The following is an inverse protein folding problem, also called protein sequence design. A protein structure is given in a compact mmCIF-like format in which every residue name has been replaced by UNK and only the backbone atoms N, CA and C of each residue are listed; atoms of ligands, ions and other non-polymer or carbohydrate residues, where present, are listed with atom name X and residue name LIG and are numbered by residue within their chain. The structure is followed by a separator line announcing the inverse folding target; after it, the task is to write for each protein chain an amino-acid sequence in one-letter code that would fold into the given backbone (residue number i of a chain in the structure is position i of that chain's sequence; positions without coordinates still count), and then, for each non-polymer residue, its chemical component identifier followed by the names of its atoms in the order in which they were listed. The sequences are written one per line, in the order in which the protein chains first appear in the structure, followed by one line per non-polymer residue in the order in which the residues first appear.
data_IF_115665830602
#
_entry.id   IF_115665830602
#
_cell.length_a   1.000
_cell.length_b   1.000
_cell.length_c   1.000
_cell.angle_alpha   90.00
_cell.angle_beta   90.00
_cell.angle_gamma   90.00
#
_symmetry.space_group_name_H-M   'P 1'
#
loop_
_entity.id
_entity.type
_entity.pdbx_description
1 polymer ?
#
# COMPACT_ATOMS: atom_id res chain seq x y z
N UNK A 1 -74.47 -63.74 9.90
CA UNK A 1 -73.97 -62.04 10.47
C UNK A 1 -73.13 -61.64 10.11
N UNK A 2 -72.59 -61.04 9.44
CA UNK A 2 -70.84 -61.15 8.58
C UNK A 2 -70.25 -59.66 9.00
N UNK A 3 -69.57 -59.86 10.15
CA UNK A 3 -69.02 -58.60 10.82
C UNK A 3 -67.85 -57.98 9.61
N UNK A 4 -68.03 -57.21 8.50
CA UNK A 4 -66.90 -56.68 7.66
C UNK A 4 -66.11 -55.48 8.76
N UNK A 5 -65.39 -55.69 9.43
CA UNK A 5 -64.39 -54.81 9.46
C UNK A 5 -63.81 -54.00 8.50
N UNK A 6 -64.05 -52.37 8.42
CA UNK A 6 -63.66 -51.61 7.73
C UNK A 6 -62.03 -51.28 7.82
N UNK A 7 -61.47 -52.08 7.11
CA UNK A 7 -59.54 -51.74 7.54
C UNK A 7 -59.19 -50.46 7.14
N UNK A 8 -59.99 -49.80 6.22
CA UNK A 8 -59.59 -48.35 5.61
C UNK A 8 -60.07 -47.09 6.77
N UNK A 9 -60.90 -47.69 7.99
CA UNK A 9 -60.91 -46.85 8.89
C UNK A 9 -59.95 -47.13 10.05
N UNK A 10 -58.96 -47.87 10.38
CA UNK A 10 -57.67 -48.00 11.26
C UNK A 10 -56.51 -47.45 10.72
N UNK A 11 -56.43 -47.88 9.29
CA UNK A 11 -55.65 -46.96 8.54
C UNK A 11 -55.75 -45.26 9.13
N UNK A 12 -56.87 -45.14 8.84
CA UNK A 12 -56.87 -43.62 9.33
C UNK A 12 -57.07 -43.13 10.32
N UNK A 13 -57.07 -43.91 11.59
CA UNK A 13 -56.74 -43.76 12.98
C UNK A 13 -55.28 -43.82 12.97
N UNK A 14 -55.25 -44.68 13.05
CA UNK A 14 -52.97 -45.02 12.81
C UNK A 14 -52.41 -44.31 12.06
N UNK A 15 -53.04 -43.71 10.87
CA UNK A 15 -52.28 -42.42 10.12
C UNK A 15 -52.38 -40.96 10.78
N UNK A 16 -53.56 -40.75 11.54
CA UNK A 16 -53.42 -39.32 12.24
C UNK A 16 -52.93 -39.41 13.93
N UNK A 17 -52.88 -40.64 14.35
CA UNK A 17 -52.14 -40.80 15.76
C UNK A 17 -50.75 -40.77 15.28
N UNK A 18 -50.09 -41.10 14.34
CA UNK A 18 -48.66 -41.55 13.56
C UNK A 18 -48.38 -39.62 13.48
N UNK A 19 -49.59 -38.54 12.87
CA UNK A 19 -48.66 -37.48 12.60
C UNK A 19 -48.92 -36.29 13.49
N UNK A 20 -49.43 -36.51 15.00
CA UNK A 20 -49.80 -35.85 16.05
C UNK A 20 -49.20 -35.94 17.03
N UNK A 21 -47.83 -37.32 16.72
CA UNK A 21 -46.64 -37.39 17.18
C UNK A 21 -45.56 -36.68 17.18
N UNK A 22 -45.57 -36.00 16.17
CA UNK A 22 -44.48 -35.67 14.78
C UNK A 22 -44.19 -34.00 15.39
N UNK A 23 -45.38 -33.76 16.01
CA UNK A 23 -45.14 -32.00 16.55
C UNK A 23 -44.81 -31.47 18.38
N UNK A 24 -44.68 -32.41 18.99
CA UNK A 24 -44.15 -32.38 20.44
C UNK A 24 -42.92 -32.21 20.62
N UNK A 25 -41.80 -31.85 19.55
CA UNK A 25 -40.51 -32.18 19.85
C UNK A 25 -40.18 -30.92 19.11
N UNK A 26 -40.54 -30.15 19.44
CA UNK A 26 -39.67 -28.31 20.28
C UNK A 26 -40.01 -28.51 21.35
N UNK A 27 -39.10 -28.66 21.93
CA UNK A 27 -38.92 -28.42 23.80
C UNK A 27 -38.49 -26.73 23.38
N UNK A 28 -39.12 -26.60 24.16
CA UNK A 28 -38.79 -25.00 24.47
C UNK A 28 -37.78 -24.75 25.13
N UNK A 29 -36.44 -25.55 25.63
CA UNK A 29 -35.29 -25.53 26.41
C UNK A 29 -33.92 -25.50 24.49
N UNK A 30 -34.43 -25.23 23.43
CA UNK A 30 -33.33 -25.22 22.58
C UNK A 30 -33.08 -23.65 23.11
N UNK A 31 -32.07 -23.80 23.70
CA UNK A 31 -31.00 -22.30 23.84
C UNK A 31 -30.96 -21.81 22.74
N UNK A 32 -31.48 -20.70 21.99
CA UNK A 32 -31.47 -19.94 20.95
C UNK A 32 -29.60 -19.85 20.91
N UNK A 33 -29.36 -20.86 19.49
CA UNK A 33 -27.71 -20.33 19.18
C UNK A 33 -26.94 -19.76 19.81
N UNK A 34 -26.21 -20.48 20.78
CA UNK A 34 -24.79 -19.70 21.18
C UNK A 34 -24.90 -18.15 21.14
N UNK A 35 -25.37 -17.71 21.92
CA UNK A 35 -25.58 -16.27 22.97
C UNK A 35 -23.95 -15.81 22.49
N UNK A 36 -23.45 -14.96 21.50
CA UNK A 36 -21.89 -15.00 22.42
C UNK A 36 -21.56 -13.60 23.71
N UNK A 37 -20.79 -14.49 23.95
CA UNK A 37 -21.25 -13.63 25.33
C UNK A 37 -19.59 -12.36 25.59
N UNK A 38 -19.67 -11.91 26.75
CA UNK A 38 -18.53 -11.54 27.36
C UNK A 38 -17.14 -12.12 27.54
N UNK A 39 -17.13 -13.78 27.80
CA UNK A 39 -16.30 -14.37 27.82
C UNK A 39 -15.53 -14.82 26.03
N UNK A 40 -16.11 -14.63 25.31
CA UNK A 40 -15.97 -14.89 24.02
C UNK A 40 -14.75 -14.13 23.22
N UNK A 41 -14.08 -14.23 22.65
CA UNK A 41 -13.44 -13.20 21.68
C UNK A 41 -14.26 -12.44 20.85
N UNK A 42 -14.63 -11.17 21.10
CA UNK A 42 -15.16 -10.27 19.96
C UNK A 42 -14.86 -10.34 18.67
N UNK A 43 -16.01 -10.26 17.83
CA UNK A 43 -15.87 -10.39 16.22
C UNK A 43 -16.00 -8.67 15.60
N UNK A 44 -15.18 -8.70 14.15
CA UNK A 44 -15.77 -7.48 14.09
C UNK A 44 -16.34 -8.15 12.86
N UNK A 45 -17.78 -7.64 12.35
CA UNK A 45 -18.07 -8.45 11.56
C UNK A 45 -17.96 -6.99 10.00
N UNK A 46 -18.80 -6.35 10.28
CA UNK A 46 -17.61 -5.04 9.58
C UNK A 46 -17.22 -4.14 10.40
N UNK A 47 -16.46 -3.19 9.15
CA UNK A 47 -16.07 -3.52 8.17
C UNK A 47 -15.30 -4.15 7.24
N UNK A 48 -15.15 -4.74 6.38
CA UNK A 48 -14.21 -5.91 5.80
C UNK A 48 -13.21 -5.06 5.22
N UNK A 49 -12.37 -5.69 6.34
CA UNK A 49 -10.66 -5.22 5.50
C UNK A 49 -10.04 -6.27 4.93
N UNK A 50 -9.41 -5.83 3.59
CA UNK A 50 -8.87 -7.21 2.78
C UNK A 50 -7.81 -8.16 3.33
N UNK A 51 -7.20 -9.03 2.91
CA UNK A 51 -6.30 -9.73 3.19
C UNK A 51 -4.93 -8.98 3.23
N UNK A 52 -4.11 -9.65 4.33
CA UNK A 52 -2.47 -8.92 3.73
C UNK A 52 -2.27 -9.64 2.76
N UNK A 53 -1.44 -8.50 2.02
CA UNK A 53 -0.39 -9.52 0.71
C UNK A 53 0.44 -8.50 1.18
N UNK A 54 1.99 -9.40 0.75
CA UNK A 54 3.17 -9.57 1.30
C UNK A 54 4.00 -8.64 2.28
N UNK A 55 3.13 -9.29 3.68
CA UNK A 55 3.25 -8.36 4.79
C UNK A 55 2.61 -7.44 4.71
N UNK A 56 1.91 -6.81 4.14
CA UNK A 56 1.13 -5.56 4.34
C UNK A 56 -0.28 -5.49 4.19
N UNK A 57 -0.78 -4.56 4.88
CA UNK A 57 -2.50 -4.16 5.16
C UNK A 57 -2.45 -3.57 3.44
N UNK A 58 -3.83 -4.10 2.44
CA UNK A 58 -4.36 -4.44 1.62
C UNK A 58 -5.38 -2.39 2.04
N UNK A 59 -5.36 -2.06 0.96
CA UNK A 59 -6.22 -0.52 0.80
C UNK A 59 -7.67 -1.17 0.79
N UNK A 60 -8.11 -0.55 1.68
CA UNK A 60 -9.44 -0.88 2.42
C UNK A 60 -10.09 0.52 1.85
N UNK A 61 -9.91 1.73 2.21
CA UNK A 61 -10.36 2.78 1.09
C UNK A 61 -9.31 4.19 0.41
N UNK A 62 -9.69 4.77 -0.42
CA UNK A 62 -9.16 5.73 -0.77
C UNK A 62 -10.19 7.02 -0.92
N UNK A 63 -9.83 7.90 -0.66
CA UNK A 63 -10.69 8.97 -0.75
C UNK A 63 -9.90 10.40 -0.75
N UNK A 64 -10.64 11.42 -1.39
CA UNK A 64 -9.94 12.67 -1.45
C UNK A 64 -10.10 13.72 -0.21
N UNK A 65 -8.89 14.75 0.03
CA UNK A 65 -8.69 15.15 1.20
C UNK A 65 -9.85 15.93 1.62
N UNK A 66 -10.82 16.21 0.82
CA UNK A 66 -11.98 17.00 0.84
C UNK A 66 -13.17 16.55 1.48
N UNK A 67 -13.32 15.22 1.57
CA UNK A 67 -14.28 14.40 1.56
C UNK A 67 -14.31 13.34 3.10
N UNK A 68 -14.68 14.03 3.69
CA UNK A 68 -14.93 13.14 5.44
C UNK A 68 -14.98 12.08 5.35
N UNK A 69 -14.02 11.25 6.02
CA UNK A 69 -13.91 10.13 6.07
C UNK A 69 -15.22 9.52 7.21
N UNK A 70 -16.65 8.59 6.57
CA UNK A 70 -17.35 8.29 7.32
C UNK A 70 -17.52 6.59 7.34
N UNK A 71 -17.39 5.99 8.11
CA UNK A 71 -17.87 4.68 8.75
C UNK A 71 -18.16 4.30 9.94
N UNK A 72 -18.55 2.80 10.06
CA UNK A 72 -19.38 2.25 11.33
C UNK A 72 -18.70 0.63 11.15
N UNK A 73 -18.36 0.24 12.30
CA UNK A 73 -18.25 -0.55 12.80
C UNK A 73 -19.41 -1.66 13.54
N UNK A 74 -19.33 -2.78 12.93
CA UNK A 74 -20.68 -4.04 13.50
C UNK A 74 -19.47 -5.08 14.58
N UNK A 75 -20.19 -5.44 15.80
CA UNK A 75 -19.16 -6.15 16.50
C UNK A 75 -20.43 -7.04 16.99
N UNK A 76 -19.82 -8.29 17.57
CA UNK A 76 -20.21 -9.63 18.17
C UNK A 76 -19.32 -9.89 19.46
N UNK A 77 -19.90 -10.21 20.81
CA UNK A 77 -20.97 -9.78 21.47
C UNK A 77 -21.17 -8.06 21.34
N UNK A 78 -22.38 -7.16 20.86
CA UNK A 78 -22.58 -5.54 20.84
C UNK A 78 -22.40 -5.21 22.32
N UNK A 79 -23.11 -5.49 23.19
CA UNK A 79 -23.68 -5.18 24.55
C UNK A 79 -22.22 -4.93 25.42
N UNK A 80 -21.29 -6.12 25.00
CA UNK A 80 -20.51 -6.24 25.91
C UNK A 80 -18.72 -5.81 25.11
N UNK A 81 -18.86 -5.18 24.44
CA UNK A 81 -17.51 -4.67 23.62
C UNK A 81 -17.50 -2.98 23.49
N UNK A 82 -16.35 -2.51 23.75
CA UNK A 82 -15.83 -1.30 23.29
C UNK A 82 -15.08 -1.52 21.92
N UNK A 83 -15.19 -0.47 21.02
CA UNK A 83 -14.46 -0.07 19.89
C UNK A 83 -13.67 0.78 20.11
N UNK A 84 -12.39 0.58 19.52
CA UNK A 84 -11.66 1.43 19.33
C UNK A 84 -10.65 1.86 18.04
N UNK A 85 -10.59 3.25 17.46
CA UNK A 85 -9.95 3.39 16.05
C UNK A 85 -8.56 3.95 16.39
N UNK A 86 -7.73 3.66 15.52
CA UNK A 86 -6.14 3.99 15.37
C UNK A 86 -5.78 4.22 13.81
N UNK A 87 -5.31 5.22 13.87
CA UNK A 87 -4.32 5.80 12.80
C UNK A 87 -2.99 6.20 12.96
N UNK A 88 -2.38 5.09 12.12
CA UNK A 88 -0.43 4.75 12.12
C UNK A 88 -0.12 4.74 13.91
N UNK A 89 -1.15 4.31 14.47
CA UNK A 89 -1.22 4.07 15.89
C UNK A 89 -1.61 4.76 17.08
N UNK A 90 -1.99 5.54 16.42
CA UNK A 90 -2.27 7.32 17.69
C UNK A 90 -4.02 6.76 17.41
N UNK A 91 -4.63 7.41 18.66
CA UNK A 91 -6.16 6.55 19.01
C UNK A 91 -6.66 7.83 18.47
N UNK A 92 -7.40 7.78 17.54
CA UNK A 92 -8.13 8.89 16.49
C UNK A 92 -10.12 8.25 17.07
N UNK A 93 -10.20 7.52 17.42
CA UNK A 93 -11.80 8.13 17.70
C UNK A 93 -12.14 6.63 18.98
N UNK A 94 -13.32 6.73 19.81
CA UNK A 94 -14.10 5.27 20.40
C UNK A 94 -15.85 5.69 19.82
N UNK A 95 -16.08 4.37 20.06
CA UNK A 95 -17.37 4.06 19.73
C UNK A 95 -17.53 3.37 18.10
N UNK A 96 -19.02 2.93 18.04
CA UNK A 96 -19.02 2.06 16.69
C UNK A 96 -18.93 2.97 14.83
N UNK A 97 -19.59 4.37 15.61
CA UNK A 97 -18.98 5.45 14.45
C UNK A 97 -18.20 6.37 14.53
N UNK A 98 -17.45 6.58 13.09
CA UNK A 98 -15.89 7.26 12.77
C UNK A 98 -17.01 8.79 12.11
N UNK A 99 -16.94 9.52 12.41
CA UNK A 99 -16.71 10.80 11.00
C UNK A 99 -15.49 11.92 11.01
N UNK A 100 -14.85 11.97 10.28
CA UNK A 100 -13.79 12.91 10.54
C UNK A 100 -12.93 13.22 9.39
N UNK A 101 -12.37 14.17 9.26
CA UNK A 101 -11.31 14.67 8.16
C UNK A 101 -10.24 14.38 8.04
N UNK A 102 -9.21 14.42 6.87
CA UNK A 102 -7.73 14.05 7.49
C UNK A 102 -7.23 14.48 6.46
N UNK A 103 -6.14 14.80 6.42
CA UNK A 103 -5.14 15.53 5.54
C UNK A 103 -4.37 14.29 4.34
N UNK A 104 -4.43 14.82 3.45
CA UNK A 104 -3.55 13.95 2.26
C UNK A 104 -2.46 13.03 3.00
N UNK A 105 -2.34 11.80 2.52
CA UNK A 105 -1.74 10.74 3.23
C UNK A 105 -1.97 9.31 2.80
N UNK A 106 -0.43 8.06 3.04
CA UNK A 106 -0.98 7.05 3.55
C UNK A 106 -1.26 6.42 4.97
N UNK A 107 -2.31 5.50 5.43
CA UNK A 107 -2.19 5.90 6.50
C UNK A 107 -2.28 4.18 7.19
N UNK A 108 -2.10 3.50 7.97
CA UNK A 108 -2.48 2.79 8.62
C UNK A 108 -3.95 2.45 9.81
N UNK A 109 -4.91 1.69 9.41
CA UNK A 109 -6.35 2.12 9.82
C UNK A 109 -6.54 1.00 10.87
N UNK A 110 -6.45 1.04 12.13
CA UNK A 110 -6.30 -0.05 12.92
C UNK A 110 -7.74 -0.11 13.64
N UNK A 111 -8.82 -1.24 13.67
CA UNK A 111 -9.91 -0.88 14.39
C UNK A 111 -10.01 -2.34 15.65
N UNK A 112 -9.96 -1.59 16.74
CA UNK A 112 -9.68 -2.74 17.98
C UNK A 112 -11.05 -2.83 18.46
N UNK A 113 -11.60 -4.23 18.93
CA UNK A 113 -12.74 -4.38 19.47
C UNK A 113 -11.72 -4.65 21.08
N UNK A 114 -12.50 -4.48 22.01
CA UNK A 114 -12.37 -5.13 23.05
C UNK A 114 -13.64 -5.32 24.26
N UNK A 115 -13.85 -6.78 24.55
CA UNK A 115 -14.87 -7.33 25.41
C UNK A 115 -14.79 -6.65 26.84
N UNK A 116 -15.66 -6.16 27.73
CA UNK A 116 -15.41 -6.58 29.34
C UNK A 116 -14.56 -6.98 30.05
N UNK A 117 -14.27 -8.51 29.75
CA UNK A 117 -13.70 -9.53 30.49
C UNK A 117 -11.94 -9.38 29.58
N UNK A 118 -11.52 -8.17 28.65
CA UNK A 118 -10.38 -8.19 28.26
C UNK A 118 -10.24 -8.77 26.97
N UNK A 119 -11.47 -9.22 26.32
CA UNK A 119 -10.74 -10.12 25.26
C UNK A 119 -10.73 -9.46 24.01
N UNK A 120 -9.54 -9.60 23.07
CA UNK A 120 -9.37 -8.43 22.29
C UNK A 120 -9.60 -9.11 20.64
N UNK A 121 -9.72 -8.28 19.85
CA UNK A 121 -9.83 -8.55 18.30
C UNK A 121 -9.50 -7.17 17.44
N UNK A 122 -8.57 -7.40 16.36
CA UNK A 122 -8.39 -6.86 15.88
C UNK A 122 -8.54 -6.21 13.98
N UNK A 123 -9.05 -5.36 13.41
CA UNK A 123 -8.52 -5.12 12.46
C UNK A 123 -7.45 -4.27 11.69
N UNK A 124 -6.85 -4.36 10.47
CA UNK A 124 -5.91 -3.16 10.05
C UNK A 124 -6.53 -3.12 8.43
N UNK A 125 -6.50 -2.03 8.03
CA UNK A 125 -6.04 -1.98 6.71
C UNK A 125 -5.64 -0.39 6.26
N UNK A 126 -5.15 -0.35 4.62
CA UNK A 126 -4.59 0.91 4.37
C UNK A 126 -5.44 1.91 3.85
N UNK A 127 -5.46 3.15 4.84
CA UNK A 127 -6.67 4.24 4.18
C UNK A 127 -5.80 5.26 3.27
N UNK A 128 -6.13 5.40 2.26
CA UNK A 128 -5.45 6.27 1.24
C UNK A 128 -6.43 7.98 1.56
N UNK A 129 -5.49 8.94 1.66
CA UNK A 129 -6.21 10.00 1.23
C UNK A 129 -5.38 11.07 0.34
N UNK A 130 -6.15 11.32 -0.49
CA UNK A 130 -5.65 12.00 -2.08
C UNK A 130 -5.27 13.20 -1.63
N UNK A 131 -4.44 13.80 -2.01
CA UNK A 131 -4.07 15.40 -2.08
C UNK A 131 -4.97 15.75 -3.28
N UNK A 132 -5.45 17.34 -3.01
CA UNK A 132 -6.21 18.01 -4.62
C UNK A 132 -4.66 18.50 -5.26
N UNK A 133 -5.01 18.49 -6.79
CA UNK A 133 -4.17 19.01 -7.74
C UNK A 133 -3.82 19.98 -7.30
N UNK A 134 -4.31 21.39 -6.72
CA UNK A 134 -3.75 22.85 -6.29
C UNK A 134 -3.46 22.12 -5.06
N UNK A 135 -2.81 21.22 -4.26
CA UNK A 135 -2.44 21.22 -2.78
C UNK A 135 -0.65 21.15 -2.98
N UNK A 136 -0.14 21.68 -2.30
CA UNK A 136 1.46 21.67 -1.77
C UNK A 136 1.79 20.00 -1.50
N UNK A 137 2.97 19.67 -2.60
CA UNK A 137 3.83 18.42 -3.19
C UNK A 137 4.99 18.97 -3.08
N UNK A 138 5.87 17.91 -2.16
CA UNK A 138 7.02 18.14 -2.05
C UNK A 138 7.54 16.83 -2.72
N UNK A 139 9.23 16.85 -3.54
CA UNK A 139 9.76 15.71 -3.97
C UNK A 139 9.29 13.82 -3.49
N UNK A 140 9.28 13.29 -4.44
CA UNK A 140 8.84 12.02 -4.79
C UNK A 140 9.99 11.40 -4.38
N UNK A 141 11.10 11.34 -4.63
CA UNK A 141 12.34 10.95 -4.56
C UNK A 141 12.91 10.37 -3.09
N UNK A 142 13.00 8.91 -3.02
CA UNK A 142 13.43 8.62 -1.77
C UNK A 142 14.27 8.94 -1.19
N UNK A 143 15.44 9.32 -1.60
CA UNK A 143 16.75 10.37 -1.23
C UNK A 143 16.25 11.66 -0.74
N UNK A 144 14.91 12.28 -1.20
CA UNK A 144 14.22 13.52 -0.46
C UNK A 144 13.28 13.55 1.05
N UNK A 145 13.02 11.71 0.92
CA UNK A 145 12.14 11.26 1.86
C UNK A 145 13.08 11.02 3.66
N UNK A 146 14.56 10.98 3.01
CA UNK A 146 14.98 10.34 3.98
C UNK A 146 15.68 11.21 4.76
N UNK A 147 15.42 11.61 6.27
CA UNK A 147 15.55 12.69 6.57
C UNK A 147 16.51 12.39 7.89
N UNK A 148 17.78 13.15 8.48
CA UNK A 148 19.04 12.51 9.41
C UNK A 148 18.77 13.88 10.31
N UNK A 149 18.42 13.41 11.72
CA UNK A 149 18.62 14.18 12.82
C UNK A 149 19.58 15.36 12.67
N UNK A 150 19.10 16.48 13.07
CA UNK A 150 20.45 17.68 13.02
C UNK A 150 20.69 17.98 11.47
N UNK A 151 20.13 17.68 10.67
CA UNK A 151 20.81 17.50 9.41
C UNK A 151 20.18 18.87 8.72
N UNK A 152 20.35 20.34 8.15
CA UNK A 152 19.55 20.87 7.14
C UNK A 152 19.43 20.42 5.76
N UNK A 153 17.75 20.31 5.27
CA UNK A 153 17.44 19.61 4.46
C UNK A 153 16.82 20.49 3.44
N UNK A 154 17.02 20.32 1.92
CA UNK A 154 16.68 21.37 0.78
C UNK A 154 15.23 19.78 -0.02
N UNK A 155 14.04 20.08 -0.30
CA UNK A 155 13.61 19.09 -0.87
C UNK A 155 12.49 19.82 -2.09
N UNK A 156 12.86 19.77 -3.20
CA UNK A 156 11.61 20.08 -4.15
C UNK A 156 10.32 20.72 -3.52
N UNK A 157 9.53 21.22 -4.05
CA UNK A 157 8.13 21.63 -3.30
C UNK A 157 7.29 22.27 -4.72
N UNK A 158 6.17 21.59 -4.93
CA UNK A 158 5.05 22.22 -6.00
C UNK A 158 4.31 23.01 -5.23
N UNK A 159 3.46 24.74 -5.47
CA UNK A 159 2.08 24.96 -5.29
C UNK A 159 3.01 25.33 -3.54
N UNK A 160 3.55 25.63 -3.74
CA UNK A 160 4.05 26.09 -2.08
C UNK A 160 5.28 27.29 -2.36
N UNK A 161 4.15 28.13 -2.05
CA UNK A 161 5.32 30.06 -2.21
C UNK A 161 5.63 30.57 -1.14
N UNK A 162 4.79 29.82 -0.26
CA UNK A 162 5.92 29.88 1.40
C UNK A 162 5.40 29.08 2.98
N UNK A 163 5.58 29.21 3.53
CA UNK A 163 5.61 28.21 5.06
C UNK A 163 5.25 29.10 6.33
N UNK A 164 4.36 28.96 6.67
CA UNK A 164 4.34 29.52 8.64
C UNK A 164 4.57 28.25 8.91
N UNK A 165 4.70 26.91 8.99
CA UNK A 165 4.80 25.93 9.92
C UNK A 165 5.22 24.75 8.65
N UNK A 166 5.90 23.81 9.66
CA UNK A 166 6.58 22.19 9.40
C UNK A 166 6.40 21.27 10.35
N UNK A 167 5.64 20.35 10.62
CA UNK A 167 5.57 19.45 11.47
C UNK A 167 5.98 17.95 11.10
N UNK A 168 6.72 17.25 11.42
CA UNK A 168 7.05 16.35 10.83
C UNK A 168 6.81 15.03 12.28
N UNK A 169 5.72 14.06 11.98
CA UNK A 169 4.69 13.40 12.94
C UNK A 169 4.17 14.71 14.05
N UNK A 170 4.24 14.38 15.28
CA UNK A 170 3.94 15.26 15.62
C UNK A 170 4.94 16.75 16.52
N UNK A 171 5.95 16.05 15.92
CA UNK A 171 7.40 17.49 15.81
C UNK A 171 7.03 18.42 15.23
N UNK A 172 7.31 19.68 15.95
CA UNK A 172 7.67 20.67 15.33
C UNK A 172 8.84 20.91 14.69
N UNK A 173 9.16 21.95 13.33
CA UNK A 173 10.18 22.15 12.83
C UNK A 173 10.44 23.52 12.47
N UNK A 174 11.45 24.01 13.67
CA UNK A 174 11.63 25.55 13.30
C UNK A 174 12.35 25.64 12.25
N UNK A 175 12.06 26.93 12.20
CA UNK A 175 13.08 28.16 10.89
C UNK A 175 12.87 27.60 9.20
N UNK A 176 11.43 26.84 9.14
CA UNK A 176 11.10 26.09 7.73
C UNK A 176 10.77 27.24 6.78
N UNK A 177 11.53 27.45 5.92
CA UNK A 177 11.44 28.31 4.78
C UNK A 177 11.86 27.67 3.38
N UNK A 178 10.31 28.40 2.22
CA UNK A 178 10.70 27.87 0.69
C UNK A 178 11.54 28.68 0.03
N UNK A 179 12.69 28.42 -0.37
CA UNK A 179 13.69 28.96 -0.96
C UNK A 179 13.96 28.78 -2.55
N UNK A 180 13.70 29.32 -3.68
CA UNK A 180 14.04 28.75 -5.18
C UNK A 180 13.20 27.60 -5.39
N UNK A 181 12.20 27.45 -5.20
CA UNK A 181 10.89 25.81 -5.28
C UNK A 181 11.55 24.62 -4.36
N UNK A 182 11.95 24.87 -3.00
CA UNK A 182 12.34 23.85 -2.00
C UNK A 182 12.33 24.52 -0.92
N UNK A 183 11.61 23.33 -0.30
CA UNK A 183 11.33 23.27 1.55
C UNK A 183 11.99 23.32 2.03
N UNK A 184 13.30 24.26 2.76
CA UNK A 184 14.19 24.05 3.63
C UNK A 184 14.28 24.17 5.13
N UNK A 185 14.39 23.23 6.06
CA UNK A 185 14.82 22.95 7.19
C UNK A 185 15.71 22.48 8.35
N UNK A 186 16.15 22.94 9.11
CA UNK A 186 16.69 21.44 9.97
C UNK A 186 15.88 20.59 10.60
N UNK A 187 16.31 19.49 10.49
CA UNK A 187 15.36 18.08 10.71
C UNK A 187 15.41 18.20 12.15
N UNK A 188 14.73 17.81 13.36
CA UNK A 188 14.96 18.29 14.78
C UNK A 188 15.12 16.96 14.70
N UNK A 189 15.86 16.75 16.53
CA UNK A 189 16.16 15.53 17.19
C UNK A 189 14.69 14.50 17.24
N UNK A 190 14.40 13.40 17.17
CA UNK A 190 13.40 12.77 17.27
C UNK A 190 13.98 11.11 16.67
N UNK A 191 12.81 10.48 17.48
CA UNK A 191 13.25 8.65 17.05
C UNK A 191 13.20 8.17 15.87
N UNK A 192 13.62 7.67 15.17
CA UNK A 192 13.80 6.81 14.20
C UNK A 192 12.68 6.28 13.87
N UNK A 193 11.77 6.21 12.52
CA UNK A 193 10.35 6.05 12.15
C UNK A 193 10.44 6.57 11.19
N UNK A 194 9.01 6.28 10.30
CA UNK A 194 8.22 6.72 9.17
C UNK A 194 7.19 7.79 10.16
N UNK A 195 7.35 8.93 9.51
CA UNK A 195 6.31 10.20 10.08
C UNK A 195 6.01 10.91 8.81
N UNK A 196 4.41 10.83 8.85
CA UNK A 196 4.06 12.11 7.84
C UNK A 196 4.91 13.42 8.52
N UNK A 197 4.74 14.12 6.96
CA UNK A 197 4.92 15.47 6.88
C UNK A 197 4.22 16.28 6.34
N UNK A 198 4.05 17.21 7.57
CA UNK A 198 2.72 18.40 7.45
C UNK A 198 3.26 19.76 6.99
N UNK A 199 2.82 20.38 5.86
CA UNK A 199 3.04 21.81 5.79
C UNK A 199 2.19 22.48 6.23
N UNK A 200 2.18 23.60 7.02
CA UNK A 200 1.08 25.06 6.98
C UNK A 200 2.27 25.91 5.86
N UNK A 201 0.67 26.64 5.22
CA UNK A 201 1.36 27.39 3.69
C UNK A 201 0.97 28.68 4.62
N UNK A 202 1.44 29.46 3.61
CA UNK A 202 1.22 31.20 4.01
C UNK A 202 0.00 31.31 4.38
N UNK A 203 -1.53 30.78 3.87
CA UNK A 203 -2.62 31.26 4.52
C UNK A 203 -3.13 30.88 5.87
N UNK A 204 -2.03 29.88 6.18
CA UNK A 204 -2.39 28.81 7.49
C UNK A 204 -3.03 27.57 7.39
N UNK A 205 -3.10 27.52 6.21
CA UNK A 205 -3.68 26.02 5.67
C UNK A 205 -2.85 24.58 5.80
N UNK A 206 -3.27 23.59 6.77
CA UNK A 206 -1.94 22.88 6.70
C UNK A 206 -2.55 21.94 5.58
N UNK A 207 -1.90 20.77 5.16
CA UNK A 207 -1.58 19.88 4.00
C UNK A 207 -0.34 18.49 4.02
N UNK A 208 -0.84 17.77 4.41
CA UNK A 208 -0.57 16.00 4.67
C UNK A 208 0.41 16.37 3.11
N UNK A 209 1.92 15.63 3.35
CA UNK A 209 2.58 15.41 2.60
C UNK A 209 2.42 13.74 2.35
N UNK A 210 3.32 13.29 1.78
CA UNK A 210 4.27 11.95 2.05
C UNK A 210 4.61 11.09 3.23
N UNK A 211 4.81 10.04 3.73
CA UNK A 211 5.44 10.01 4.39
C UNK A 211 7.04 10.09 4.45
N UNK A 212 8.06 10.36 5.63
CA UNK A 212 9.18 10.74 5.34
C UNK A 212 10.05 9.75 6.38
N UNK A 213 11.32 8.91 6.31
CA UNK A 213 11.99 8.15 7.21
C UNK A 213 13.11 9.09 7.56
N UNK A 214 12.67 9.29 8.97
CA UNK A 214 13.93 9.80 10.17
C UNK A 214 14.51 8.85 10.59
N UNK A 215 16.00 8.99 10.60
CA UNK A 215 16.89 7.70 10.43
C UNK A 215 18.20 8.49 11.06
N UNK A 216 18.76 8.21 12.19
CA UNK A 216 20.63 8.16 12.33
C UNK A 216 21.68 7.69 11.63
N UNK A 217 20.77 6.48 10.87
CA UNK A 217 21.50 6.26 9.68
C UNK A 217 21.54 6.57 8.19
N UNK A 218 22.82 6.88 7.29
CA UNK A 218 23.41 7.06 6.20
C UNK A 218 21.54 6.73 5.21
N UNK A 219 21.28 7.20 4.49
CA UNK A 219 20.20 6.81 3.68
C UNK A 219 20.86 6.00 2.23
N UNK A 220 20.29 5.20 2.83
CA UNK A 220 20.64 3.67 1.68
C UNK A 220 20.36 3.61 0.11
N UNK A 221 19.48 5.02 0.01
CA UNK A 221 19.24 5.29 -1.52
C UNK A 221 20.51 6.23 -2.00
N UNK A 222 20.62 6.27 -3.53
CA UNK A 222 21.06 7.40 -3.66
C UNK A 222 20.58 7.94 -4.89
N UNK A 223 20.61 9.33 -5.52
CA UNK A 223 20.14 9.96 -6.58
C UNK A 223 20.66 8.77 -8.27
N UNK A 224 22.05 7.79 -7.88
CA UNK A 224 22.10 6.85 -8.70
C UNK A 224 22.90 6.03 -8.06
N UNK A 225 23.09 4.78 -8.00
CA UNK A 225 23.25 3.67 -7.02
C UNK A 225 23.87 2.66 -8.74
N UNK A 226 25.12 2.24 -9.13
CA UNK A 226 26.02 1.66 -9.77
C UNK A 226 25.54 0.15 -9.30
N UNK A 227 24.69 -0.78 -9.98
CA UNK A 227 23.90 -2.23 -9.95
C UNK A 227 25.06 -2.67 -10.52
N UNK A 228 25.43 -2.72 -11.73
CA UNK A 228 26.59 -3.30 -12.64
C UNK A 228 27.42 -1.99 -13.70
N UNK A 229 28.42 -2.89 -13.68
CA UNK A 229 29.77 -1.77 -14.31
C UNK A 229 30.73 -3.13 -15.28
N UNK A 230 31.02 -2.85 -16.11
CA UNK A 230 31.75 -3.70 -17.03
C UNK A 230 31.83 -3.25 -18.45
N UNK A 231 31.72 -4.55 -19.22
CA UNK A 231 31.67 -4.30 -20.60
C UNK A 231 31.19 -5.69 -21.46
N UNK A 232 29.61 -5.52 -22.24
CA UNK A 232 28.98 -6.63 -22.08
C UNK A 232 28.54 -6.72 -23.50
N UNK A 233 28.48 -7.27 -24.53
CA UNK A 233 28.05 -7.29 -26.31
C UNK A 233 26.86 -8.11 -25.74
N UNK A 234 25.93 -7.06 -26.08
CA UNK A 234 24.48 -7.54 -26.55
C UNK A 234 24.30 -7.32 -27.87
N UNK A 235 24.03 -8.92 -28.30
CA UNK A 235 22.96 -9.44 -29.88
C UNK A 235 21.96 -9.88 -29.64
N UNK A 236 21.33 -10.46 -30.47
CA UNK A 236 19.92 -11.08 -30.35
C UNK A 236 20.05 -12.63 -30.15
N UNK A 237 21.12 -13.33 -29.94
CA UNK A 237 21.27 -14.60 -29.12
C UNK A 237 22.28 -14.84 -27.97
N UNK A 238 22.17 -13.19 -27.35
CA UNK A 238 23.16 -13.19 -26.55
C UNK A 238 22.51 -12.24 -25.51
N UNK A 239 21.46 -11.81 -24.43
CA UNK A 239 21.06 -10.11 -24.07
C UNK A 239 21.70 -10.12 -22.98
N UNK A 240 21.64 -9.21 -22.29
CA UNK A 240 22.44 -8.84 -21.02
C UNK A 240 21.39 -9.22 -19.78
N UNK A 241 21.97 -10.60 -19.66
CA UNK A 241 20.68 -10.94 -18.11
C UNK A 241 21.60 -10.50 -17.01
N UNK A 242 22.60 -10.76 -16.89
CA UNK A 242 23.49 -10.48 -15.79
C UNK A 242 23.13 -10.10 -13.93
N UNK A 243 22.50 -9.08 -14.21
CA UNK A 243 21.36 -8.25 -12.81
C UNK A 243 20.09 -9.03 -12.85
N UNK A 244 19.90 -9.75 -14.09
CA UNK A 244 18.03 -10.35 -13.97
C UNK A 244 16.88 -10.25 -12.49
N UNK A 245 17.96 -10.99 -11.60
CA UNK A 245 17.42 -11.26 -10.76
C UNK A 245 17.56 -10.33 -9.77
N UNK A 246 18.46 -9.32 -9.29
CA UNK A 246 19.09 -8.84 -8.33
C UNK A 246 19.02 -7.22 -8.60
N UNK A 247 18.14 -7.01 -9.93
CA UNK A 247 17.56 -5.83 -10.16
C UNK A 247 16.37 -5.93 -9.06
N UNK A 248 15.67 -6.75 -9.01
CA UNK A 248 14.52 -6.16 -7.54
C UNK A 248 14.48 -5.93 -6.77
N UNK A 249 15.82 -6.47 -6.49
CA UNK A 249 16.25 -5.69 -4.63
C UNK A 249 16.63 -4.23 -4.77
N UNK A 250 16.87 -3.36 -5.69
CA UNK A 250 17.51 -2.33 -5.99
C UNK A 250 16.33 -1.34 -6.44
N UNK A 251 15.38 -1.91 -7.10
CA UNK A 251 14.09 -0.93 -7.36
C UNK A 251 12.56 -1.07 -6.96
N UNK A 252 11.83 0.05 -6.67
CA UNK A 252 10.62 0.44 -6.66
C UNK A 252 9.86 1.16 -7.65
N UNK A 253 8.59 1.35 -7.86
CA UNK A 253 7.54 2.34 -8.32
C UNK A 253 8.57 4.12 -8.31
N UNK A 254 8.23 4.61 -9.13
CA UNK A 254 9.18 5.60 -9.55
C UNK A 254 10.95 5.67 -9.87
N UNK A 255 11.34 4.58 -9.16
CA UNK A 255 13.01 4.38 -9.69
C UNK A 255 13.37 4.09 -11.36
N UNK A 256 14.45 4.86 -11.56
CA UNK A 256 14.97 5.52 -13.14
C UNK A 256 15.85 4.25 -12.99
N UNK A 257 16.02 3.08 -13.91
CA UNK A 257 16.91 2.28 -14.44
C UNK A 257 17.42 2.99 -15.69
N UNK A 258 18.87 2.89 -15.60
CA UNK A 258 19.73 3.58 -16.68
C UNK A 258 20.90 2.54 -17.38
N UNK A 259 21.00 2.00 -18.70
CA UNK A 259 21.79 1.60 -19.07
C UNK A 259 22.80 2.44 -20.00
N UNK A 260 24.09 2.42 -19.95
CA UNK A 260 24.83 2.89 -20.52
C UNK A 260 25.40 2.15 -21.83
N UNK A 261 24.97 2.31 -22.91
CA UNK A 261 25.49 1.74 -23.94
C UNK A 261 25.97 2.58 -25.05
N UNK A 262 27.41 2.16 -25.54
CA UNK A 262 28.11 2.31 -27.14
C UNK A 262 27.74 1.39 -28.18
N UNK A 263 27.39 1.86 -29.26
CA UNK A 263 27.60 0.86 -30.73
C UNK A 263 28.63 0.05 -30.80
N UNK A 264 28.63 -0.47 -31.44
CA UNK A 264 29.40 -1.14 -31.95
C UNK A 264 29.02 -1.65 -33.64
N UNK A 265 27.79 -1.41 -34.52
CA UNK A 265 27.24 -1.68 -35.66
C UNK A 265 26.58 -0.06 -35.94
N UNK A 266 26.33 0.25 -37.41
CA UNK A 266 25.83 1.88 -37.17
C UNK A 266 23.98 1.30 -37.35
N UNK A 267 24.04 -0.10 -37.06
CA UNK A 267 22.39 -0.24 -37.43
C UNK A 267 22.36 -0.88 -35.65
N UNK A 268 22.92 -0.46 -34.84
CA UNK A 268 22.64 -0.55 -33.37
C UNK A 268 21.19 -0.35 -32.68
N UNK A 269 20.57 -1.09 -32.10
CA UNK A 269 19.27 -1.22 -31.68
C UNK A 269 19.22 -1.68 -29.89
N UNK A 270 17.85 -1.30 -29.44
CA UNK A 270 18.06 -2.81 -28.57
C UNK A 270 17.28 -1.67 -27.10
N UNK A 271 16.57 -2.57 -26.48
CA UNK A 271 15.95 -1.96 -25.36
C UNK A 271 15.98 -2.47 -24.07
N UNK A 272 14.95 -2.26 -23.03
CA UNK A 272 15.04 -2.67 -21.47
C UNK A 272 13.79 -3.39 -21.24
N UNK A 273 13.82 -4.83 -21.04
CA UNK A 273 12.61 -5.65 -21.21
C UNK A 273 12.88 -6.36 -20.07
N UNK A 274 11.63 -7.44 -19.54
CA UNK A 274 11.37 -8.23 -18.67
C UNK A 274 12.31 -9.55 -19.47
N UNK A 275 12.38 -10.56 -18.88
CA UNK A 275 13.15 -11.86 -19.67
C UNK A 275 12.56 -12.30 -20.96
N UNK A 276 10.76 -11.83 -20.53
CA UNK A 276 10.26 -12.63 -21.68
C UNK A 276 10.06 -11.57 -23.34
N UNK A 277 11.26 -10.91 -23.25
CA UNK A 277 11.26 -9.76 -24.03
C UNK A 277 10.02 -8.37 -24.00
N UNK A 278 9.66 -8.32 -23.23
CA UNK A 278 8.25 -7.81 -22.91
C UNK A 278 8.50 -6.18 -22.54
N UNK A 279 7.91 -5.22 -23.12
CA UNK A 279 7.90 -3.66 -22.54
C UNK A 279 7.87 -3.58 -20.80
N UNK A 280 9.01 -3.19 -20.56
CA UNK A 280 8.96 -3.24 -18.72
C UNK A 280 7.83 -2.20 -18.80
N UNK A 281 6.96 -1.49 -19.18
CA UNK A 281 6.07 -0.40 -18.71
C UNK A 281 4.44 -1.32 -19.13
N UNK A 282 4.39 -1.98 -20.05
CA UNK A 282 2.78 -2.38 -20.24
C UNK A 282 2.77 -4.00 -20.21
N UNK A 283 3.78 -4.77 -20.25
CA UNK A 283 4.06 -6.11 -20.67
C UNK A 283 3.61 -6.41 -22.19
N UNK A 284 3.20 -5.83 -22.74
CA UNK A 284 3.08 -6.30 -24.22
C UNK A 284 4.50 -5.65 -25.19
N UNK A 285 4.22 -5.70 -26.38
CA UNK A 285 5.02 -5.41 -27.30
C UNK A 285 6.70 -4.57 -26.63
N UNK A 286 7.73 -4.79 -26.98
CA UNK A 286 9.09 -3.88 -27.39
C UNK A 286 8.91 -3.16 -28.33
N UNK A 287 9.64 -1.85 -27.60
CA UNK A 287 9.61 -1.12 -28.86
C UNK A 287 11.79 -0.91 -29.14
N UNK A 288 12.56 -1.00 -29.89
CA UNK A 288 13.55 -0.85 -29.61
C UNK A 288 14.21 0.76 -30.46
N UNK A 289 15.25 1.04 -29.43
CA UNK A 289 15.57 2.40 -30.02
C UNK A 289 16.64 2.28 -30.36
N UNK A 290 17.37 3.30 -31.60
CA UNK A 290 18.35 3.33 -31.99
C UNK A 290 19.35 3.59 -31.47
N UNK A 291 20.59 3.35 -31.61
CA UNK A 291 21.88 3.46 -30.70
C UNK A 291 22.73 4.25 -31.50
N UNK A 292 22.84 5.60 -32.36
CA UNK A 292 23.87 5.71 -33.01
C UNK A 292 25.20 6.13 -32.71
N UNK A 293 24.92 6.32 -31.19
CA UNK A 293 26.09 6.62 -30.53
C UNK A 293 26.15 6.14 -29.32
N UNK A 294 27.21 6.41 -28.51
CA UNK A 294 27.25 6.47 -26.84
C UNK A 294 26.21 7.27 -26.52
N UNK A 295 25.11 6.85 -25.76
CA UNK A 295 24.04 7.76 -24.89
C UNK A 295 23.34 6.58 -23.36
N UNK A 296 22.36 6.52 -22.99
CA UNK A 296 21.82 6.03 -21.79
C UNK A 296 19.81 5.55 -22.03
N UNK A 297 19.97 4.55 -22.23
CA UNK A 297 18.73 4.08 -22.42
C UNK A 297 18.21 3.75 -21.10
N UNK A 298 16.87 4.85 -21.03
CA UNK A 298 16.35 5.01 -19.77
C UNK A 298 15.03 4.23 -19.57
N UNK A 299 14.56 4.09 -18.78
CA UNK A 299 13.00 3.60 -18.25
C UNK A 299 12.68 3.90 -16.37
N UNK A 300 11.83 4.59 -16.39
CA UNK A 300 11.08 4.82 -14.96
C UNK A 300 10.09 3.87 -15.16
N UNK A 301 10.70 3.02 -13.69
CA UNK A 301 9.50 1.69 -13.54
C UNK A 301 8.40 2.52 -12.53
N UNK A 302 7.26 1.67 -12.83
CA UNK A 302 5.88 1.70 -12.40
C UNK A 302 5.67 0.54 -11.52
N UNK A 303 4.40 0.81 -10.48
CA UNK A 303 4.13 -0.83 -9.93
C UNK A 303 3.86 -1.97 -10.55
N UNK A 304 3.56 -1.64 -11.94
CA UNK A 304 3.15 -2.55 -13.00
C UNK A 304 4.76 -3.17 -13.42
N UNK A 305 5.52 -1.68 -13.90
CA UNK A 305 7.60 -2.77 -13.84
C UNK A 305 7.22 -3.46 -12.92
N UNK A 306 7.22 -3.31 -11.58
CA UNK A 306 7.86 -4.00 -10.40
C UNK A 306 7.12 -5.76 -10.29
N UNK A 307 5.45 -5.50 -11.16
CA UNK A 307 5.12 -6.97 -10.71
C UNK A 307 5.49 -7.79 -12.16
N UNK A 308 5.88 -6.63 -13.14
CA UNK A 308 6.14 -7.59 -14.72
C UNK A 308 7.41 -8.40 -14.27
N UNK A 309 8.24 -7.39 -13.83
CA UNK A 309 9.84 -8.24 -13.58
C UNK A 309 9.91 -9.61 -12.22
N UNK A 310 8.71 -9.94 -11.21
CA UNK A 310 8.79 -10.60 -10.61
C UNK A 310 7.65 -12.21 -11.65
N UNK A 311 6.75 -11.48 -12.25
CA UNK A 311 6.09 -12.59 -13.11
C UNK A 311 6.86 -13.19 -14.17
N UNK A 312 7.75 -12.26 -15.25
CA UNK A 312 8.03 -12.53 -16.14
C UNK A 312 9.86 -12.83 -15.93
N UNK A 313 9.68 -13.23 -14.96
CA UNK A 313 11.01 -13.60 -14.58
C UNK A 313 12.58 -12.62 -14.62
N UNK A 314 12.25 -11.72 -14.37
CA UNK A 314 13.41 -10.59 -14.12
C UNK A 314 13.54 -9.41 -14.92
N UNK A 315 15.00 -8.85 -15.42
CA UNK A 315 15.18 -7.79 -16.09
C UNK A 315 16.12 -7.91 -17.35
N UNK A 316 16.01 -7.82 -18.50
CA UNK A 316 16.84 -7.84 -19.75
C UNK A 316 17.21 -7.26 -20.58
N UNK A 317 18.19 -6.71 -20.88
CA UNK A 317 18.32 -5.79 -22.02
C UNK A 317 19.01 -6.60 -23.16
N UNK A 318 17.73 -5.99 -24.32
CA UNK A 318 18.08 -7.27 -25.42
C UNK A 318 18.25 -6.42 -27.10
N UNK A 319 18.51 -6.71 -27.72
CA UNK A 319 19.09 -5.92 -28.92
C UNK A 319 20.48 -6.43 -29.78
N UNK A 320 20.46 -5.53 -30.54
CA UNK A 320 22.00 -6.15 -31.54
C UNK A 320 23.08 -4.92 -31.77
N UNK A 321 24.10 -4.98 -31.76
CA UNK A 321 25.05 -4.32 -32.43
C UNK A 321 25.67 -3.23 -31.21
N UNK A 322 25.69 -3.56 -30.15
CA UNK A 322 25.86 -2.74 -29.02
C UNK A 322 26.54 -3.16 -27.61
N UNK A 323 27.38 -2.85 -26.87
CA UNK A 323 27.81 -2.87 -25.60
C UNK A 323 27.17 -2.33 -24.56
N UNK A 324 26.80 -2.68 -23.14
CA UNK A 324 26.74 -2.19 -22.22
C UNK A 324 27.92 -2.45 -21.50
N UNK A 325 27.79 -0.80 -21.02
CA UNK A 325 29.06 -0.55 -19.89
C UNK A 325 29.00 -0.21 -18.31
N UNK A 326 27.44 0.02 -18.33
CA UNK A 326 27.26 0.58 -16.83
C UNK A 326 25.74 0.33 -16.92
N UNK A 327 25.31 -0.40 -15.83
CA UNK A 327 23.92 -0.37 -15.04
C UNK A 327 23.82 0.58 -14.09
N UNK A 328 22.67 1.00 -14.21
CA UNK A 328 22.38 2.18 -12.51
C UNK A 328 20.90 2.41 -12.05
N UNK A 329 20.87 2.68 -11.05
CA UNK A 329 19.18 2.62 -10.49
C UNK A 329 19.46 4.09 -9.93
N UNK A 330 18.27 5.00 -9.55
CA UNK A 330 17.97 6.02 -9.50
C UNK A 330 16.36 6.17 -8.85
N UNK A 331 16.50 7.22 -8.07
CA UNK A 331 15.46 8.12 -7.68
C UNK A 331 15.03 9.15 -8.24
#
# INVERSE_FOLDING_TARGET
MKNIFNYRNICFVLGFALTLGLFTSCSEDDEPFITATEDDYPRILQPWFGQWEDGEPTVYKSLSRDVTYVDSVTVTPALYTTVEWFLDGEKINEGTHISKQFLAGDYILKIVATTTKGKVTSRTGKLIINALDGDPKLSDKKTKRWLNPGTEVSIPCENLTGVKGVRIGTTAVSGAKVENGNLKFTVPSMADGDYQLVVTDGSGAEFGCNKFTVSKDPCPYSDENTVWEGSFNVTWDTPFELIRYDLIKYVSAGTIVRAYVTPTSDEAKGSMTTSWWNSLLTGGERTDIMIPKAMVLECQLTDQSIELLNVQNGFFIVGDGYTVTKVTVGQ
#
